data_IF_760838707199
#
_entry.id   IF_760838707199
#
_cell.length_a   1.000
_cell.length_b   1.000
_cell.length_c   1.000
_cell.angle_alpha   90.00
_cell.angle_beta   90.00
_cell.angle_gamma   90.00
#
_symmetry.space_group_name_H-M   'P 1'
#
loop_
_entity.id
_entity.type
_entity.pdbx_description
1 polymer ?
#
# COMPACT_ATOMS: atom_id res chain seq x y z
N UNK A 1 0.24 -0.71 32.92
CA UNK A 1 0.46 0.13 32.16
C UNK A 1 1.48 -0.95 31.72
N UNK A 2 1.05 -1.72 30.37
CA UNK A 2 1.42 -2.52 29.40
C UNK A 2 3.12 -2.04 29.42
N UNK A 3 4.31 -2.46 29.38
CA UNK A 3 5.41 -1.63 28.21
C UNK A 3 6.10 -3.09 27.83
N UNK A 4 7.08 -3.12 26.38
CA UNK A 4 7.25 -4.10 26.29
C UNK A 4 6.73 -5.12 25.13
N UNK A 5 7.01 -6.51 24.64
CA UNK A 5 6.50 -7.07 23.75
C UNK A 5 5.54 -7.63 24.27
N UNK A 6 4.38 -8.56 23.66
CA UNK A 6 3.56 -9.38 23.92
C UNK A 6 3.38 -10.32 22.68
N UNK A 7 3.31 -11.64 23.29
CA UNK A 7 2.73 -12.91 22.38
C UNK A 7 1.38 -12.92 22.94
N UNK A 8 0.71 -13.37 22.11
CA UNK A 8 -0.74 -14.36 22.66
C UNK A 8 -0.94 -15.40 21.66
N UNK A 9 -1.36 -16.68 22.41
CA UNK A 9 -1.69 -17.59 21.32
C UNK A 9 -3.13 -18.10 21.12
N UNK A 10 -3.33 -18.83 20.51
CA UNK A 10 -4.91 -19.32 20.73
C UNK A 10 -4.77 -20.82 21.65
N UNK A 11 -6.23 -21.36 21.62
CA UNK A 11 -6.74 -22.18 22.63
C UNK A 11 -6.18 -23.72 22.46
N UNK A 12 -5.45 -23.85 20.87
CA UNK A 12 -4.52 -25.11 19.80
C UNK A 12 -2.82 -24.76 20.17
N UNK A 13 -3.11 -23.48 20.65
CA UNK A 13 -1.01 -23.15 20.73
C UNK A 13 -0.36 -22.86 19.43
N UNK A 14 -1.54 -22.26 18.76
CA UNK A 14 -0.53 -21.49 17.56
C UNK A 14 -0.72 -20.19 17.89
N UNK A 15 0.58 -19.33 17.24
CA UNK A 15 0.60 -17.77 17.71
C UNK A 15 -1.21 -17.17 16.95
N UNK A 16 -1.49 -16.16 17.90
CA UNK A 16 -2.38 -15.58 17.35
C UNK A 16 -2.05 -13.77 16.77
N UNK A 17 -1.42 -13.30 17.82
CA UNK A 17 -0.88 -11.52 17.85
C UNK A 17 0.41 -11.57 18.56
N UNK A 18 1.17 -10.53 18.00
CA UNK A 18 2.23 -10.24 18.48
C UNK A 18 2.53 -8.89 18.19
N UNK A 19 3.11 -8.30 19.13
CA UNK A 19 3.17 -6.89 19.26
C UNK A 19 3.71 -6.27 20.49
N UNK A 20 4.22 -4.77 20.30
CA UNK A 20 5.04 -3.85 21.67
C UNK A 20 3.99 -2.97 22.46
N UNK A 21 3.51 -2.66 23.58
CA UNK A 21 3.32 -1.50 23.92
C UNK A 21 4.45 -0.76 24.78
N UNK A 22 3.76 0.26 24.44
CA UNK A 22 4.40 1.65 25.23
C UNK A 22 3.81 2.82 25.61
N UNK A 23 3.47 2.65 26.85
CA UNK A 23 2.86 3.58 27.59
C UNK A 23 0.90 2.95 27.68
N UNK A 24 0.99 1.67 27.89
CA UNK A 24 -0.56 1.33 27.63
C UNK A 24 -1.11 1.26 26.03
N UNK A 25 -0.09 1.84 25.10
CA UNK A 25 -0.50 2.06 23.45
C UNK A 25 0.02 1.12 22.50
N UNK A 26 -0.53 0.20 21.49
CA UNK A 26 0.29 0.12 20.43
C UNK A 26 1.68 0.40 19.98
N UNK A 27 2.91 0.41 19.45
CA UNK A 27 3.49 1.03 18.97
C UNK A 27 4.62 -0.22 18.05
N UNK A 28 4.97 0.51 17.35
CA UNK A 28 5.90 -0.77 16.14
C UNK A 28 4.97 -1.34 15.19
N UNK A 29 5.40 -2.70 14.68
CA UNK A 29 4.61 -3.68 14.29
C UNK A 29 4.09 -4.31 15.20
N UNK A 30 2.69 -4.54 14.85
CA UNK A 30 1.85 -5.57 14.92
C UNK A 30 1.31 -6.16 14.00
N UNK A 31 1.35 -7.75 14.95
CA UNK A 31 1.56 -9.24 13.91
C UNK A 31 0.31 -10.15 14.19
N UNK A 32 -0.62 -10.54 12.94
CA UNK A 32 -1.71 -11.70 13.50
C UNK A 32 -1.82 -12.43 12.53
N UNK A 33 -1.76 -13.86 12.95
CA UNK A 33 -2.07 -15.22 12.35
C UNK A 33 -3.13 -15.61 12.33
N UNK A 34 -3.15 -16.28 10.47
CA UNK A 34 -4.19 -17.21 11.02
C UNK A 34 -4.21 -18.63 12.04
N UNK A 35 -5.44 -19.65 12.23
CA UNK A 35 -4.95 -20.50 13.03
C UNK A 35 -3.77 -21.83 13.06
N UNK A 36 -3.12 -21.87 11.41
CA UNK A 36 -2.24 -22.31 10.96
C UNK A 36 -0.96 -21.69 10.14
N UNK A 37 -0.98 -20.79 11.01
CA UNK A 37 0.80 -20.39 11.39
C UNK A 37 0.96 -19.03 10.18
N UNK A 38 0.35 -18.71 9.30
CA UNK A 38 0.45 -17.92 8.32
C UNK A 38 -0.17 -16.56 8.92
N UNK A 39 0.83 -15.54 8.43
CA UNK A 39 0.05 -14.15 8.96
C UNK A 39 -1.17 -13.78 8.51
N UNK A 40 -1.95 -13.07 9.11
CA UNK A 40 -3.44 -13.03 8.66
C UNK A 40 -3.40 -11.41 8.26
N UNK A 41 -2.36 -10.77 8.81
CA UNK A 41 -2.31 -8.98 8.68
C UNK A 41 -1.36 -9.02 9.35
N UNK A 42 -0.66 -7.69 8.96
CA UNK A 42 1.06 -6.49 9.87
C UNK A 42 0.36 -5.81 9.66
N UNK A 43 0.49 -5.07 10.68
CA UNK A 43 -0.19 -3.63 11.06
C UNK A 43 0.73 -3.02 11.54
N UNK A 44 1.10 -1.61 11.38
CA UNK A 44 1.81 -0.26 12.01
C UNK A 44 1.36 0.23 13.16
N UNK A 45 1.99 0.44 13.86
CA UNK A 45 1.57 1.61 14.78
C UNK A 45 2.32 2.42 15.61
N UNK A 46 1.92 3.75 16.16
CA UNK A 46 2.92 4.69 17.02
C UNK A 46 1.12 5.64 18.14
N UNK A 47 2.10 5.43 19.00
CA UNK A 47 1.09 5.97 20.16
C UNK A 47 -0.40 5.56 20.20
N UNK A 48 -0.65 4.13 19.84
CA UNK A 48 -1.85 3.65 19.89
C UNK A 48 -2.48 3.77 18.66
N UNK A 49 -1.96 4.47 17.51
CA UNK A 49 -2.95 4.66 16.41
C UNK A 49 -2.03 4.24 15.10
N UNK A 50 -3.27 3.80 14.16
CA UNK A 50 -2.26 3.21 12.94
C UNK A 50 -1.62 4.43 12.43
N UNK A 51 -0.55 4.00 12.35
CA UNK A 51 0.52 5.15 11.19
C UNK A 51 1.26 3.85 10.36
N UNK A 52 1.42 4.03 9.20
CA UNK A 52 2.23 3.53 8.08
C UNK A 52 1.39 2.64 7.78
N UNK A 53 0.81 1.63 7.35
CA UNK A 53 0.48 0.28 6.50
C UNK A 53 -0.18 -0.49 7.61
N UNK A 54 -1.18 -1.05 6.77
CA UNK A 54 -1.90 -2.36 6.90
C UNK A 54 -1.87 -3.27 6.27
N UNK A 55 -1.58 -4.05 6.35
CA UNK A 55 -1.32 -5.49 4.96
C UNK A 55 -2.13 -6.57 5.41
N UNK A 56 -2.66 -7.23 4.42
CA UNK A 56 -3.90 -8.17 4.74
C UNK A 56 -3.09 -9.65 3.69
N UNK A 57 -3.46 -10.65 3.96
CA UNK A 57 -3.09 -11.84 3.32
C UNK A 57 -4.60 -12.82 3.23
N UNK A 58 -4.13 -13.36 2.34
CA UNK A 58 -5.08 -14.88 2.39
C UNK A 58 -4.20 -15.82 2.89
N UNK A 59 -4.96 -17.19 3.04
CA UNK A 59 -5.06 -18.38 3.96
C UNK A 59 -3.54 -18.71 3.40
N UNK A 60 -3.11 -18.56 1.96
CA UNK A 60 -2.60 -19.36 1.32
C UNK A 60 -1.15 -18.21 1.72
N UNK A 61 -1.17 -17.37 2.53
CA UNK A 61 0.04 -16.41 2.47
C UNK A 61 0.41 -15.17 1.33
N UNK A 62 -0.57 -15.23 -0.03
CA UNK A 62 -0.74 -14.12 -0.70
C UNK A 62 -1.10 -12.77 -0.25
N UNK A 63 -0.49 -11.69 -0.50
CA UNK A 63 -1.33 -10.59 -0.03
C UNK A 63 -2.50 -9.94 -1.37
N UNK A 64 -3.70 -9.60 -0.03
CA UNK A 64 -4.75 -9.23 -0.65
C UNK A 64 -5.29 -8.09 -0.97
N UNK A 65 -4.58 -6.86 0.06
CA UNK A 65 -4.80 -5.54 0.34
C UNK A 65 -3.86 -5.66 1.33
N UNK A 66 -3.38 -3.66 0.66
CA UNK A 66 -2.78 -2.62 1.19
C UNK A 66 -3.08 -1.58 1.63
N UNK A 67 -3.57 -1.22 2.78
CA UNK A 67 -4.27 0.49 3.40
C UNK A 67 -3.15 1.18 4.11
N UNK A 68 -3.12 2.03 3.53
CA UNK A 68 -2.12 3.19 3.89
C UNK A 68 -2.70 4.25 5.21
N UNK A 69 -2.46 4.18 6.31
CA UNK A 69 -2.70 5.64 7.27
C UNK A 69 -1.78 6.52 7.36
N UNK A 70 -1.83 7.73 8.22
CA UNK A 70 -1.22 8.60 8.56
C UNK A 70 -2.34 8.91 9.81
N UNK A 71 -1.81 9.00 10.90
CA UNK A 71 -1.97 9.61 12.29
C UNK A 71 -3.65 8.79 11.97
N UNK A 72 -3.50 7.47 11.73
CA UNK A 72 -4.98 6.48 12.28
C UNK A 72 -6.23 7.28 10.78
N UNK A 73 -5.72 7.96 10.01
CA UNK A 73 -6.83 8.54 8.51
C UNK A 73 -6.44 7.81 7.82
N UNK A 74 -7.15 6.92 6.90
CA UNK A 74 -6.92 5.93 5.60
C UNK A 74 -6.61 7.08 4.49
N UNK A 75 -5.70 6.66 3.47
CA UNK A 75 -5.02 7.84 3.13
C UNK A 75 -5.16 7.11 1.76
N UNK A 76 -4.47 5.80 1.24
CA UNK A 76 -4.74 4.77 0.19
C UNK A 76 -4.96 3.29 0.52
N UNK A 77 -5.41 3.00 -0.42
CA UNK A 77 -5.89 1.31 -0.32
C UNK A 77 -5.42 0.59 -1.77
N UNK A 78 -4.80 -0.57 -1.58
CA UNK A 78 -4.65 -0.99 -2.97
C UNK A 78 -4.99 -2.69 -2.73
N UNK A 79 -5.87 -2.81 -3.33
CA UNK A 79 -6.33 -4.09 -3.05
C UNK A 79 -5.32 -5.20 -4.55
N UNK A 80 -5.71 -6.50 -4.46
CA UNK A 80 -4.58 -7.41 -5.46
C UNK A 80 -6.07 -8.45 -5.70
N UNK A 81 -6.01 -9.14 -6.97
CA UNK A 81 -6.37 -10.48 -7.38
C UNK A 81 -5.58 -11.52 -6.75
N UNK A 82 -6.00 -12.82 -7.04
CA UNK A 82 -5.23 -13.98 -6.24
C UNK A 82 -3.97 -14.20 -7.21
N UNK A 83 -3.88 -13.92 -8.27
CA UNK A 83 -2.87 -13.77 -9.05
C UNK A 83 -1.58 -12.72 -8.45
N UNK A 84 -2.29 -11.91 -7.88
CA UNK A 84 -1.39 -11.06 -7.20
C UNK A 84 -1.08 -9.72 -8.09
N UNK A 85 -1.53 -9.71 -9.35
CA UNK A 85 -1.58 -8.45 -10.18
C UNK A 85 -2.92 -7.24 -9.62
N UNK A 86 -2.54 -6.45 -9.35
CA UNK A 86 -3.63 -4.87 -8.95
C UNK A 86 -4.98 -4.99 -9.54
N UNK A 87 -5.69 -4.51 -8.53
CA UNK A 87 -7.36 -5.42 -8.72
C UNK A 87 -7.46 -3.61 -8.63
N UNK A 88 -7.28 -2.85 -7.43
CA UNK A 88 -7.73 -1.89 -7.80
C UNK A 88 -6.75 -0.84 -6.79
N UNK A 89 -6.67 0.69 -7.26
CA UNK A 89 -6.61 1.75 -6.32
C UNK A 89 -7.53 2.67 -5.89
N UNK A 90 -7.12 3.62 -4.49
CA UNK A 90 -8.33 4.14 -4.06
C UNK A 90 -7.06 5.50 -3.27
N UNK A 91 -7.49 6.80 -3.82
CA UNK A 91 -6.94 7.50 -2.43
C UNK A 91 -8.31 8.29 -1.61
N UNK A 92 -7.79 8.76 -0.55
CA UNK A 92 -9.43 9.16 0.35
C UNK A 92 -8.85 10.35 0.80
N UNK A 93 -9.60 10.81 0.88
CA UNK A 93 -9.82 12.38 1.48
C UNK A 93 -11.11 12.85 2.46
N UNK A 94 -10.86 12.70 4.03
CA UNK A 94 -11.52 12.66 5.07
C UNK A 94 -13.05 11.27 4.72
N UNK A 95 -12.05 10.34 4.35
CA UNK A 95 -13.06 9.07 4.25
C UNK A 95 -14.05 9.06 2.66
N UNK A 96 -13.74 10.24 2.04
CA UNK A 96 -14.56 10.11 0.72
C UNK A 96 -13.12 9.74 -0.49
N UNK A 97 -13.35 8.79 -0.99
CA UNK A 97 -12.84 7.92 -2.42
C UNK A 97 -12.55 9.20 -3.16
N UNK A 98 -11.51 10.13 -3.62
CA UNK A 98 -11.02 10.96 -4.77
C UNK A 98 -10.85 10.59 -5.96
N UNK A 99 -10.02 9.48 -5.66
CA UNK A 99 -9.35 8.50 -7.05
C UNK A 99 -9.50 7.55 -7.05
N UNK A 100 -9.88 6.70 -8.12
CA UNK A 100 -9.89 5.01 -7.81
C UNK A 100 -9.38 4.78 -9.62
N UNK A 101 -8.49 3.54 -9.59
CA UNK A 101 -8.42 3.06 -10.89
C UNK A 101 -8.53 1.09 -10.52
N UNK A 102 -9.50 0.83 -11.38
CA UNK A 102 -9.92 -0.63 -11.71
C UNK A 102 -9.26 -1.36 -12.29
N UNK A 103 -8.57 -2.69 -12.30
CA UNK A 103 -8.27 -3.74 -13.09
C UNK A 103 -9.06 -4.84 -13.28
N UNK A 104 -9.27 -5.66 -14.11
CA UNK A 104 -9.30 -6.91 -14.09
C UNK A 104 -8.28 -7.56 -14.00
N UNK A 105 -8.66 -9.33 -13.68
CA UNK A 105 -7.19 -10.18 -13.77
C UNK A 105 -6.38 -10.27 -14.85
N UNK A 106 -6.95 -9.57 -15.97
CA UNK A 106 -5.83 -9.39 -17.25
C UNK A 106 -5.40 -8.05 -17.09
N UNK A 107 -5.57 -7.78 -16.19
CA UNK A 107 -4.64 -5.95 -16.25
C UNK A 107 -5.79 -4.70 -16.81
N UNK A 108 -6.57 -5.29 -17.78
CA UNK A 108 -7.49 -4.29 -18.38
C UNK A 108 -8.45 -3.33 -17.59
N UNK A 109 -7.99 -2.04 -17.65
CA UNK A 109 -8.61 -1.04 -17.05
C UNK A 109 -10.05 -0.94 -17.21
N UNK A 110 -10.89 -1.54 -15.97
CA UNK A 110 -12.38 -1.66 -16.21
C UNK A 110 -13.04 -0.68 -14.68
N UNK A 111 -12.08 0.87 -14.54
CA UNK A 111 -12.59 2.03 -14.08
C UNK A 111 -13.94 2.48 -14.48
N UNK A 112 -14.60 2.47 -13.07
CA UNK A 112 -15.90 3.48 -13.60
C UNK A 112 -16.04 4.67 -14.52
N UNK A 113 -16.68 5.08 -15.00
CA UNK A 113 -16.35 6.22 -15.60
C UNK A 113 -16.48 7.47 -14.69
N UNK A 114 -17.25 7.89 -13.74
CA UNK A 114 -17.48 8.70 -12.88
C UNK A 114 -16.03 9.04 -12.22
N UNK A 115 -15.35 8.01 -12.23
CA UNK A 115 -13.39 7.89 -11.69
C UNK A 115 -12.99 8.76 -13.24
N UNK A 116 -13.08 8.80 -14.01
CA UNK A 116 -12.17 8.79 -15.71
C UNK A 116 -12.82 10.20 -15.84
N UNK A 117 -13.55 10.83 -15.59
CA UNK A 117 -13.93 12.57 -15.89
C UNK A 117 -13.06 13.64 -15.68
N UNK A 118 -12.59 13.66 -16.65
CA UNK A 118 -11.44 15.26 -17.05
C UNK A 118 -10.16 14.72 -16.69
N UNK A 119 -10.19 13.06 -16.57
CA UNK A 119 -8.26 12.83 -16.57
C UNK A 119 -8.06 12.19 -18.16
N UNK A 120 -6.77 12.25 -18.38
CA UNK A 120 -6.00 11.72 -19.15
C UNK A 120 -4.69 11.15 -19.26
N UNK A 121 -5.16 9.92 -19.67
CA UNK A 121 -3.70 9.20 -19.95
C UNK A 121 -2.41 9.69 -20.71
N UNK A 122 -1.48 8.86 -20.03
CA UNK A 122 -0.64 9.36 -21.29
C UNK A 122 0.06 8.35 -20.74
N UNK A 123 0.72 7.44 -21.86
CA UNK A 123 2.18 6.72 -21.82
C UNK A 123 3.27 7.05 -22.89
N UNK A 124 3.87 6.52 -22.73
CA UNK A 124 5.06 6.45 -23.31
C UNK A 124 5.80 4.74 -22.99
N UNK A 125 6.56 4.43 -24.14
CA UNK A 125 6.95 3.13 -24.50
C UNK A 125 8.93 3.45 -25.11
N UNK A 126 9.39 2.40 -24.53
CA UNK A 126 10.48 1.85 -25.19
C UNK A 126 10.87 1.70 -26.69
N UNK A 127 11.69 1.65 -27.55
CA UNK A 127 11.81 1.61 -28.58
C UNK A 127 11.59 0.20 -28.99
N UNK A 128 11.94 -0.62 -28.30
CA UNK A 128 10.97 -2.21 -28.05
C UNK A 128 9.46 -2.47 -28.08
N UNK A 129 8.64 -1.24 -28.06
CA UNK A 129 7.09 -1.09 -27.83
C UNK A 129 6.95 -1.61 -26.16
N UNK A 130 7.98 -1.72 -25.37
CA UNK A 130 7.54 -2.38 -23.89
C UNK A 130 7.18 -0.67 -23.12
N UNK A 131 6.12 -0.73 -22.25
CA UNK A 131 5.45 0.23 -21.43
C UNK A 131 6.53 0.75 -20.86
N UNK A 132 6.96 2.14 -21.02
CA UNK A 132 7.84 2.71 -19.86
C UNK A 132 7.34 3.49 -18.74
N UNK A 133 6.53 4.48 -19.48
CA UNK A 133 5.61 5.47 -18.28
C UNK A 133 3.83 5.28 -18.79
N UNK A 134 2.94 5.28 -17.81
CA UNK A 134 1.99 5.01 -17.11
C UNK A 134 1.41 6.67 -16.24
N UNK A 135 0.99 7.40 -17.22
CA UNK A 135 1.03 8.72 -16.13
C UNK A 135 -0.49 9.27 -16.39
N UNK A 136 -1.16 9.76 -15.44
CA UNK A 136 -2.82 10.08 -15.25
C UNK A 136 -2.56 11.67 -15.21
N UNK A 137 -3.07 12.49 -15.88
CA UNK A 137 -3.44 13.93 -15.67
C UNK A 137 -4.22 14.73 -15.49
N UNK A 138 -4.88 15.54 -14.85
CA UNK A 138 -6.24 16.54 -14.75
C UNK A 138 -5.81 17.51 -15.12
N UNK A 139 -6.63 18.07 -16.49
CA UNK A 139 -6.02 18.99 -17.33
C UNK A 139 -4.58 18.67 -17.22
N UNK A 140 -3.67 19.61 -16.73
CA UNK A 140 -1.59 19.54 -17.16
C UNK A 140 -1.16 19.14 -16.05
N UNK A 141 -1.89 19.02 -14.43
CA UNK A 141 -1.33 18.46 -13.71
C UNK A 141 -1.38 16.63 -13.39
N UNK A 142 -0.02 16.39 -13.12
CA UNK A 142 -0.39 15.24 -12.17
C UNK A 142 -1.74 14.77 -11.48
N UNK A 143 -2.16 13.92 -11.42
CA UNK A 143 -3.51 13.38 -10.81
C UNK A 143 -3.77 12.17 -10.90
N UNK A 144 -3.89 11.42 -9.88
CA UNK A 144 -3.94 9.85 -9.84
C UNK A 144 -2.70 9.17 -9.92
N UNK A 145 -2.67 8.13 -10.70
CA UNK A 145 -1.32 7.43 -10.92
C UNK A 145 -0.76 7.32 -11.64
N UNK A 146 0.71 7.45 -11.51
CA UNK A 146 2.24 7.42 -12.10
C UNK A 146 2.36 6.22 -12.26
N UNK A 147 3.49 5.24 -13.12
CA UNK A 147 3.91 4.03 -13.16
C UNK A 147 4.77 4.58 -14.10
N UNK A 148 6.45 3.53 -13.35
CA UNK A 148 7.55 3.69 -14.70
C UNK A 148 7.96 2.31 -14.37
N UNK A 149 8.07 1.57 -15.63
CA UNK A 149 8.74 0.86 -15.21
C UNK A 149 10.04 0.36 -16.18
N UNK A 150 10.81 -0.58 -15.90
CA UNK A 150 12.24 -1.13 -16.50
C UNK A 150 11.46 -2.05 -18.12
N UNK A 151 12.74 -1.54 -18.69
CA UNK A 151 12.51 -2.32 -20.29
C UNK A 151 12.43 -4.03 -20.15
N UNK A 152 12.31 -4.29 -18.96
CA UNK A 152 12.71 -5.86 -18.27
C UNK A 152 11.00 -5.89 -17.80
N UNK A 153 9.90 -4.99 -18.08
CA UNK A 153 8.48 -4.60 -17.30
C UNK A 153 8.99 -4.97 -15.94
N UNK A 154 10.05 -4.88 -15.10
CA UNK A 154 9.99 -4.61 -13.87
C UNK A 154 8.97 -3.25 -13.00
N UNK A 155 8.18 -3.00 -12.28
CA UNK A 155 7.91 -1.84 -12.21
C UNK A 155 9.05 -0.79 -10.95
N UNK A 156 9.54 -0.08 -11.81
CA UNK A 156 10.79 0.66 -10.92
C UNK A 156 9.65 1.42 -9.98
N UNK A 157 8.95 2.23 -10.14
CA UNK A 157 8.13 3.26 -9.43
C UNK A 157 6.66 3.43 -9.49
N UNK A 158 5.81 3.60 -8.42
CA UNK A 158 4.81 3.69 -8.65
C UNK A 158 4.15 5.07 -7.39
N UNK A 159 3.71 6.23 -8.15
CA UNK A 159 3.21 6.68 -7.49
C UNK A 159 1.70 7.54 -7.62
N UNK A 160 1.17 7.87 -6.30
CA UNK A 160 0.02 8.70 -6.44
C UNK A 160 -0.23 10.00 -6.27
N UNK A 161 -1.07 11.02 -7.08
CA UNK A 161 -0.99 12.07 -6.85
C UNK A 161 -2.43 13.05 -6.64
N UNK A 162 -2.63 13.52 -5.95
CA UNK A 162 -3.82 14.16 -5.82
C UNK A 162 -3.83 15.93 -5.69
N UNK A 163 -4.29 16.71 -7.17
CA UNK A 163 -4.27 17.82 -7.39
C UNK A 163 -2.82 18.48 -8.04
N UNK A 164 -1.72 17.72 -8.05
CA UNK A 164 -0.68 17.96 -8.01
C UNK A 164 0.89 17.58 -7.25
N UNK A 165 -0.43 17.47 -5.96
CA UNK A 165 0.81 17.00 -4.85
C UNK A 165 1.12 15.45 -4.80
N UNK A 166 2.46 15.29 -4.18
CA UNK A 166 3.02 13.47 -4.63
C UNK A 166 2.44 12.85 -3.03
N UNK A 167 1.49 12.44 -3.21
CA UNK A 167 0.57 12.05 -2.33
C UNK A 167 1.46 9.97 -1.79
N UNK A 168 1.40 9.62 -2.74
CA UNK A 168 2.11 8.15 -2.32
C UNK A 168 3.19 7.79 -3.33
N UNK A 169 4.10 6.97 -2.67
CA UNK A 169 5.54 6.52 -3.57
C UNK A 169 5.72 5.58 -3.22
N UNK A 170 5.68 4.54 -4.17
CA UNK A 170 6.22 2.96 -3.91
C UNK A 170 7.71 2.69 -4.99
N UNK A 171 9.33 2.68 -4.54
CA UNK A 171 9.88 2.24 -5.01
C UNK A 171 10.76 0.93 -4.98
N UNK A 172 11.30 0.48 -5.59
CA UNK A 172 12.06 -0.98 -6.07
C UNK A 172 13.39 -0.50 -5.14
N UNK A 173 13.88 -1.00 -4.74
CA UNK A 173 15.46 -0.89 -3.94
C UNK A 173 17.01 -1.52 -4.32
N UNK A 174 17.85 -1.52 -4.58
CA UNK A 174 18.81 -2.68 -5.03
C UNK A 174 18.52 -3.94 -4.29
N UNK A 175 17.74 -4.35 -3.83
CA UNK A 175 17.73 -5.96 -3.16
C UNK A 175 16.25 -6.27 -3.94
N UNK A 176 15.42 -5.67 -4.75
CA UNK A 176 14.34 -5.64 -5.34
C UNK A 176 13.17 -5.73 -4.75
N UNK A 177 13.22 -4.77 -3.13
CA UNK A 177 12.15 -4.86 -2.38
C UNK A 177 11.26 -3.74 -2.41
N UNK A 178 9.88 -3.21 -1.76
CA UNK A 178 9.88 -2.13 -1.99
C UNK A 178 9.67 -1.32 -0.86
N UNK A 179 10.11 -0.09 -1.19
CA UNK A 179 9.74 1.17 -0.04
C UNK A 179 8.56 2.01 -0.42
N UNK A 180 7.81 1.98 0.35
CA UNK A 180 6.69 2.82 0.75
C UNK A 180 6.80 4.34 1.46
N UNK A 181 6.46 5.34 0.86
CA UNK A 181 6.46 6.53 1.19
C UNK A 181 5.03 7.61 1.04
N UNK A 182 4.73 7.83 2.23
CA UNK A 182 3.87 8.65 2.31
C UNK A 182 4.13 10.07 2.31
N UNK A 183 3.04 11.04 1.66
CA UNK A 183 3.98 12.41 1.24
C UNK A 183 4.82 12.83 0.95
N UNK A 184 5.96 11.95 -0.12
CA UNK A 184 6.85 12.46 -0.03
C UNK A 184 7.21 14.01 -0.61
N UNK A 185 7.96 14.26 -0.66
CA UNK A 185 8.90 15.68 -0.65
C UNK A 185 7.91 16.67 0.42
N UNK A 186 7.30 16.25 1.16
CA UNK A 186 6.43 17.04 1.84
C UNK A 186 6.75 17.42 3.62
N UNK A 187 7.00 18.07 3.95
CA UNK A 187 6.86 18.46 5.40
C UNK A 187 6.26 16.77 6.44
N UNK A 188 5.33 16.39 6.01
CA UNK A 188 4.86 15.23 6.49
C UNK A 188 5.12 13.83 5.91
N UNK A 189 6.45 14.09 4.82
CA UNK A 189 6.83 12.49 5.13
C UNK A 189 7.08 11.58 6.06
N UNK A 190 6.84 10.19 5.73
CA UNK A 190 6.44 9.31 6.20
C UNK A 190 6.98 7.94 5.66
N UNK A 191 8.12 7.38 5.49
CA UNK A 191 8.54 6.08 5.22
C UNK A 191 7.65 5.28 5.79
N UNK A 192 7.68 3.80 4.75
CA UNK A 192 6.78 3.10 5.68
C UNK A 192 7.77 1.79 5.75
N UNK A 193 8.11 1.66 7.27
CA UNK A 193 8.65 0.30 8.02
C UNK A 193 8.00 -0.99 8.38
N UNK A 194 7.93 -1.71 8.10
CA UNK A 194 8.04 -3.27 8.92
C UNK A 194 9.10 -3.86 9.34
N UNK A 195 9.12 -3.87 10.90
CA UNK A 195 10.26 -4.95 11.59
C UNK A 195 9.42 -6.21 11.21
N UNK A 196 10.79 -7.01 10.84
CA UNK A 196 10.10 -8.70 10.57
C UNK A 196 10.27 -8.92 12.29
N UNK A 197 8.93 -10.23 11.91
CA UNK A 197 9.08 -10.99 12.79
C UNK A 197 10.47 -11.74 13.43
N UNK A 198 11.34 -11.17 14.33
CA UNK A 198 12.31 -12.07 14.90
C UNK A 198 11.78 -13.07 15.90
N UNK A 199 12.20 -14.41 15.10
CA UNK A 199 11.82 -15.47 16.02
C UNK A 199 12.09 -15.68 17.63
#
# INVERSE_FOLDING_TARGET
MKNGPFTDWNETGFKKQKGTYVNDKLDGTYFRWFNHGEYSSITTYKDGVIHGVMRYYSPTGVITSEEYYFFGKLKFRFDYHDNGFLKQIQIFKSDIVVFQKNWNKLGLDITDDEFKFGLREVKELYPSGNLKTEQTYKKDILHGLSRHFGEDHALISLSLYYEGQHMFNRKTDENNEFIDTLFPDSPLQAVVHIEEDEN
#
